data_IF_991201981680
#
_entry.id   IF_991201981680
#
_cell.length_a   1.000
_cell.length_b   1.000
_cell.length_c   1.000
_cell.angle_alpha   90.00
_cell.angle_beta   90.00
_cell.angle_gamma   90.00
#
_symmetry.space_group_name_H-M   'P 1'
#
loop_
_entity.id
_entity.type
_entity.pdbx_description
1 polymer ?
#
# COMPACT_ATOMS: atom_id res chain seq x y z
N UNK A 1 -26.82 28.98 3.58
CA UNK A 1 -26.04 28.04 3.64
C UNK A 1 -25.88 27.27 5.04
N UNK A 2 -26.20 26.28 5.59
CA UNK A 2 -26.00 25.92 7.18
C UNK A 2 -24.95 26.13 7.57
N UNK A 3 -24.57 26.90 8.73
CA UNK A 3 -23.24 26.75 9.87
C UNK A 3 -24.01 25.75 10.85
N UNK A 4 -23.84 24.43 10.67
CA UNK A 4 -23.60 23.48 11.60
C UNK A 4 -22.96 24.09 13.00
N UNK A 5 -23.33 24.88 14.24
CA UNK A 5 -22.80 25.31 15.21
C UNK A 5 -21.68 24.59 16.07
N UNK A 6 -20.33 24.08 15.48
CA UNK A 6 -19.53 23.10 15.84
C UNK A 6 -18.62 24.47 16.47
N UNK A 7 -18.37 24.11 17.85
CA UNK A 7 -17.84 25.20 18.89
C UNK A 7 -16.11 24.82 18.74
N UNK A 8 -15.43 25.27 17.77
CA UNK A 8 -13.54 25.39 17.34
C UNK A 8 -13.22 26.13 18.60
N UNK A 9 -11.87 25.14 19.06
CA UNK A 9 -11.30 25.42 19.92
C UNK A 9 -9.88 25.24 19.00
N UNK A 10 -9.02 27.01 19.54
CA UNK A 10 -7.41 26.98 19.31
C UNK A 10 -7.16 26.02 20.14
N UNK A 11 -5.91 25.28 19.96
CA UNK A 11 -5.23 24.25 21.17
C UNK A 11 -3.81 24.66 20.70
N UNK A 12 -3.20 24.31 21.75
CA UNK A 12 -1.66 24.62 21.72
C UNK A 12 -1.16 23.22 22.37
N UNK A 13 -0.03 22.74 21.26
CA UNK A 13 0.25 20.97 21.29
C UNK A 13 1.41 21.31 22.05
N UNK A 14 1.82 20.44 23.14
CA UNK A 14 3.25 20.56 23.81
C UNK A 14 4.44 20.95 23.34
N UNK A 15 4.41 20.09 21.26
CA UNK A 15 5.25 20.81 20.60
C UNK A 15 5.69 22.06 20.09
N UNK A 16 4.58 22.77 20.78
CA UNK A 16 4.74 24.44 20.46
C UNK A 16 3.67 24.61 18.87
N UNK A 17 3.41 23.66 18.48
CA UNK A 17 2.55 24.07 17.30
C UNK A 17 0.43 23.93 17.68
N UNK A 18 0.26 25.04 17.14
CA UNK A 18 -1.25 25.67 17.33
C UNK A 18 -2.20 24.90 16.31
N UNK A 19 -3.60 24.48 16.32
CA UNK A 19 -4.72 23.78 15.47
C UNK A 19 -5.49 24.30 16.30
N UNK A 20 -6.40 24.45 15.59
CA UNK A 20 -7.83 24.80 15.26
C UNK A 20 -8.78 23.63 15.08
N UNK A 21 -9.30 22.78 16.08
CA UNK A 21 -10.10 21.46 16.52
C UNK A 21 -11.40 21.86 16.92
N UNK A 22 -12.56 20.89 16.52
CA UNK A 22 -13.64 20.89 16.92
C UNK A 22 -13.46 20.13 18.08
N UNK A 23 -14.61 21.09 19.18
CA UNK A 23 -14.35 20.89 20.33
C UNK A 23 -14.79 19.79 21.06
N UNK A 24 -16.09 19.25 20.45
CA UNK A 24 -16.28 17.69 20.76
C UNK A 24 -15.41 16.71 20.28
N UNK A 25 -14.40 17.24 19.49
CA UNK A 25 -13.33 16.18 18.73
C UNK A 25 -12.17 15.81 19.44
N UNK A 26 -12.14 17.12 20.65
CA UNK A 26 -10.68 17.19 21.44
C UNK A 26 -11.98 16.24 22.37
N UNK A 27 -12.83 16.59 23.34
CA UNK A 27 -13.43 16.30 24.31
C UNK A 27 -13.56 14.55 24.52
N UNK A 28 -13.59 14.55 23.03
CA UNK A 28 -13.75 12.91 22.88
C UNK A 28 -12.28 12.08 22.69
N UNK A 29 -11.45 13.02 22.54
CA UNK A 29 -10.43 12.52 22.32
C UNK A 29 -9.59 12.26 21.12
N UNK A 30 -10.62 12.30 20.11
CA UNK A 30 -10.26 12.11 18.42
C UNK A 30 -9.56 12.99 17.99
N UNK A 31 -8.81 13.55 18.59
CA UNK A 31 -8.16 15.12 18.21
C UNK A 31 -6.78 14.74 18.87
N UNK A 32 -5.82 13.87 19.42
CA UNK A 32 -4.80 13.65 19.73
C UNK A 32 -3.12 13.99 19.55
N UNK A 33 -3.14 14.93 18.69
CA UNK A 33 -1.48 15.49 18.20
C UNK A 33 -1.87 16.45 17.23
N UNK A 34 -0.80 17.02 17.19
CA UNK A 34 -0.61 18.43 16.33
C UNK A 34 -0.02 17.70 15.10
N UNK A 35 0.39 16.81 14.78
CA UNK A 35 1.08 15.70 14.09
C UNK A 35 2.52 16.09 14.25
N UNK A 36 2.91 16.68 15.33
CA UNK A 36 4.69 16.37 15.98
C UNK A 36 4.59 14.80 16.87
N UNK A 37 3.88 14.18 16.93
CA UNK A 37 4.10 12.58 17.29
C UNK A 37 4.28 12.15 16.22
N UNK A 38 6.13 11.90 15.89
CA UNK A 38 7.09 11.10 15.13
C UNK A 38 6.75 9.90 15.72
N UNK A 39 5.80 9.59 15.74
CA UNK A 39 5.46 8.13 15.21
C UNK A 39 5.68 7.60 13.31
N UNK A 40 6.26 6.65 13.32
CA UNK A 40 6.11 6.82 11.60
C UNK A 40 4.80 5.87 11.51
N UNK A 41 3.38 6.73 12.02
CA UNK A 41 2.42 6.30 11.54
C UNK A 41 2.27 6.43 9.76
N UNK A 42 3.81 5.43 9.33
CA UNK A 42 3.11 5.00 7.91
C UNK A 42 1.94 3.99 7.55
N UNK A 43 1.07 4.59 7.56
CA UNK A 43 0.38 3.19 7.21
C UNK A 43 0.77 1.91 6.84
N UNK A 44 1.25 1.00 7.53
CA UNK A 44 1.96 -0.28 7.00
C UNK A 44 3.83 0.06 7.51
N UNK A 45 4.17 0.78 7.70
CA UNK A 45 5.67 0.78 8.99
C UNK A 45 6.02 -0.15 10.11
N UNK A 46 5.70 -1.87 9.36
CA UNK A 46 6.72 -2.99 10.37
C UNK A 46 8.14 -3.18 9.26
N UNK A 47 8.77 -3.04 10.25
CA UNK A 47 10.61 -3.69 9.93
C UNK A 47 10.65 -4.69 9.09
N UNK A 48 9.84 -5.55 7.94
CA UNK A 48 9.87 -6.44 7.30
C UNK A 48 9.07 -6.31 5.68
N UNK A 49 9.13 -4.95 5.42
CA UNK A 49 8.58 -4.23 3.87
C UNK A 49 8.37 -5.46 2.63
N UNK A 50 10.43 -5.43 2.69
CA UNK A 50 10.45 -6.62 1.61
C UNK A 50 10.20 -8.25 1.87
N UNK A 51 10.21 -8.58 2.92
CA UNK A 51 9.79 -10.24 3.25
C UNK A 51 7.97 -10.13 2.81
N UNK A 52 7.49 -9.20 3.35
CA UNK A 52 6.04 -8.91 3.10
C UNK A 52 5.14 -8.97 1.83
N UNK A 53 6.28 -7.82 1.11
CA UNK A 53 5.97 -8.26 -0.47
C UNK A 53 6.30 -8.84 -1.13
N UNK A 54 7.16 -10.27 -0.91
CA UNK A 54 7.64 -11.36 -1.34
C UNK A 54 6.70 -12.35 -1.13
N UNK A 55 6.23 -12.27 0.27
CA UNK A 55 5.10 -13.38 0.81
C UNK A 55 4.10 -13.30 0.14
N UNK A 56 3.35 -11.85 -0.09
CA UNK A 56 2.39 -11.26 -0.80
C UNK A 56 1.98 -11.40 -2.03
N UNK A 57 3.43 -11.48 -2.59
CA UNK A 57 3.31 -11.70 -4.05
C UNK A 57 3.09 -13.66 -4.35
N UNK A 58 3.99 -14.49 -3.42
CA UNK A 58 3.63 -15.68 -3.28
C UNK A 58 1.92 -16.08 -2.92
N UNK A 59 1.42 -15.32 -2.18
CA UNK A 59 0.28 -15.40 -1.89
C UNK A 59 -0.88 -15.28 -3.07
N UNK A 60 -0.88 -14.42 -3.86
CA UNK A 60 -1.20 -14.22 -4.57
C UNK A 60 -1.19 -15.11 -5.93
N UNK A 61 0.11 -15.94 -5.94
CA UNK A 61 -0.40 -16.81 -7.18
C UNK A 61 -0.51 -18.18 -6.76
N UNK A 62 -0.22 -18.61 -5.55
CA UNK A 62 -0.56 -20.10 -4.85
C UNK A 62 -1.43 -20.00 -4.13
N UNK A 63 -2.12 -19.18 -3.28
CA UNK A 63 -2.87 -19.31 -2.31
C UNK A 63 -3.97 -19.59 -2.92
N UNK A 64 -5.13 -20.45 -3.17
CA UNK A 64 -6.71 -20.28 -3.62
C UNK A 64 -7.46 -20.05 -2.61
N UNK A 65 -7.12 -19.56 -1.06
CA UNK A 65 -7.93 -19.15 -0.31
C UNK A 65 -7.53 -17.10 -0.12
N UNK A 66 -6.83 -17.08 -1.26
CA UNK A 66 -6.15 -15.63 -1.19
C UNK A 66 -7.11 -14.63 -1.98
N UNK A 67 -8.11 -13.72 -1.74
CA UNK A 67 -8.97 -12.82 -2.27
C UNK A 67 -8.51 -12.39 -3.62
N UNK A 68 -7.18 -11.89 -4.19
CA UNK A 68 -6.84 -11.73 -5.46
C UNK A 68 -6.46 -12.83 -5.80
N UNK A 69 -6.39 -14.23 -5.73
CA UNK A 69 -5.72 -15.48 -6.09
C UNK A 69 -6.58 -15.40 -8.01
N UNK A 70 -8.15 -15.47 -7.73
CA UNK A 70 -8.79 -14.79 -9.29
C UNK A 70 -7.94 -14.30 -10.65
N UNK A 71 -7.74 -12.89 -9.83
CA UNK A 71 -6.63 -11.90 -10.89
C UNK A 71 -5.01 -12.07 -11.21
N UNK A 72 -4.74 -13.45 -10.31
CA UNK A 72 -3.66 -13.96 -10.53
C UNK A 72 -3.27 -15.19 -10.61
N UNK A 73 -2.81 -16.07 -9.67
CA UNK A 73 -3.28 -17.09 -9.66
C UNK A 73 -4.38 -18.39 -10.92
N UNK A 74 -5.09 -17.83 -10.33
CA UNK A 74 -6.11 -18.27 -11.37
C UNK A 74 -6.20 -18.21 -12.89
N UNK A 75 -4.95 -17.31 -13.16
CA UNK A 75 -4.71 -17.27 -14.78
C UNK A 75 -3.93 -17.52 -15.31
N UNK A 76 -2.82 -18.21 -14.42
CA UNK A 76 -1.92 -19.03 -14.92
C UNK A 76 -0.30 -18.36 -14.60
N UNK A 77 -0.25 -17.10 -13.70
CA UNK A 77 0.46 -15.92 -13.06
C UNK A 77 0.75 -16.46 -11.93
N UNK A 78 2.55 -17.35 -12.06
CA UNK A 78 3.13 -17.75 -10.95
C UNK A 78 4.77 -16.82 -10.91
N UNK A 79 5.61 -17.55 -10.09
CA UNK A 79 6.76 -16.48 -9.94
C UNK A 79 7.73 -17.83 -10.18
N UNK A 80 8.77 -17.33 -10.95
CA UNK A 80 9.79 -17.66 -11.40
C UNK A 80 10.64 -18.48 -10.15
N UNK A 81 11.49 -19.88 -9.96
CA UNK A 81 11.71 -20.81 -9.50
C UNK A 81 12.56 -20.09 -7.99
N UNK A 82 13.47 -19.39 -8.73
CA UNK A 82 14.46 -18.38 -8.34
C UNK A 82 13.76 -17.86 -6.98
N UNK A 83 13.22 -17.19 -6.97
CA UNK A 83 11.89 -16.18 -6.31
C UNK A 83 10.64 -16.60 -5.30
N UNK A 84 11.14 -17.95 -5.61
CA UNK A 84 10.13 -18.98 -4.68
C UNK A 84 11.09 -19.07 -3.64
N UNK A 85 12.30 -18.56 -3.42
CA UNK A 85 13.22 -18.23 -1.88
C UNK A 85 13.34 -16.61 -1.73
N UNK A 86 13.19 -16.33 -0.50
CA UNK A 86 13.27 -14.62 -0.36
C UNK A 86 14.79 -14.27 -0.64
N UNK A 87 16.07 -14.94 0.17
CA UNK A 87 17.30 -14.35 -0.38
C UNK A 87 17.13 -14.09 -1.55
N UNK A 88 16.61 -14.63 -2.87
CA UNK A 88 17.56 -14.11 -4.25
C UNK A 88 15.95 -13.22 -4.75
N UNK A 89 15.17 -13.28 -4.38
CA UNK A 89 14.13 -12.35 -4.42
C UNK A 89 14.84 -11.23 -4.37
N UNK A 90 15.08 -11.05 -3.35
CA UNK A 90 16.06 -9.80 -2.39
C UNK A 90 16.84 -9.18 -2.79
N UNK A 91 17.81 -10.44 -3.51
CA UNK A 91 19.41 -10.06 -4.27
C UNK A 91 19.27 -9.19 -5.73
N UNK A 92 17.78 -9.69 -5.97
CA UNK A 92 17.52 -9.28 -7.61
C UNK A 92 17.08 -7.82 -7.53
N UNK A 93 15.90 -7.83 -6.59
CA UNK A 93 14.77 -6.24 -6.31
C UNK A 93 15.23 -5.51 -5.33
N UNK A 94 16.10 -5.90 -4.32
CA UNK A 94 17.01 -4.83 -3.37
C UNK A 94 15.84 -3.91 -2.56
N UNK A 95 16.51 -3.24 -1.81
CA UNK A 95 15.34 -2.42 -0.88
C UNK A 95 14.17 -1.67 -1.61
N UNK A 96 12.64 -1.75 -1.38
CA UNK A 96 11.91 -0.89 -2.11
C UNK A 96 11.78 0.72 -1.74
N UNK A 97 11.96 1.49 -2.76
CA UNK A 97 12.12 3.15 -2.39
C UNK A 97 10.84 3.53 -1.88
N UNK A 98 11.07 4.40 -0.58
CA UNK A 98 9.79 4.78 -0.57
C UNK A 98 8.62 5.29 -1.49
N UNK A 99 7.09 4.84 -0.85
CA UNK A 99 6.19 4.98 -1.72
C UNK A 99 6.20 4.27 -3.41
N UNK A 100 6.83 2.93 -3.26
CA UNK A 100 6.97 2.46 -4.28
C UNK A 100 6.10 0.77 -3.89
N UNK A 101 5.48 0.06 -4.74
CA UNK A 101 5.49 -1.18 -4.79
C UNK A 101 5.62 -1.78 -5.70
N UNK A 102 5.98 -3.53 -5.69
CA UNK A 102 5.89 -4.09 -6.69
C UNK A 102 4.80 -4.40 -7.34
N UNK A 103 5.32 -3.86 -8.81
CA UNK A 103 4.54 -4.12 -10.29
C UNK A 103 4.99 -5.32 -11.21
N UNK A 104 4.73 -6.13 -12.45
CA UNK A 104 4.83 -6.66 -13.14
C UNK A 104 4.67 -5.56 -14.33
N UNK A 105 5.93 -5.41 -15.18
CA UNK A 105 6.19 -4.88 -16.43
C UNK A 105 4.82 -5.41 -17.25
N UNK A 106 4.82 -6.54 -17.94
CA UNK A 106 3.61 -7.33 -18.51
C UNK A 106 3.12 -7.70 -17.14
N UNK A 107 1.89 -7.33 -17.10
CA UNK A 107 0.33 -7.36 -16.74
C UNK A 107 0.40 -8.57 -16.60
N UNK A 108 0.25 -9.27 -17.42
CA UNK A 108 -0.49 -10.94 -18.11
C UNK A 108 0.84 -11.81 -17.69
N UNK A 109 2.44 -11.48 -17.50
CA UNK A 109 3.20 -12.04 -17.57
C UNK A 109 3.60 -12.68 -16.26
N UNK A 110 4.39 -13.03 -15.46
CA UNK A 110 5.20 -14.03 -14.54
C UNK A 110 5.61 -12.70 -13.01
N UNK A 111 5.78 -13.23 -12.25
CA UNK A 111 6.65 -12.65 -11.38
C UNK A 111 7.88 -13.09 -11.40
N UNK A 112 9.16 -12.32 -11.91
CA UNK A 112 10.55 -12.70 -12.36
C UNK A 112 11.41 -11.55 -12.81
N UNK A 113 12.46 -11.95 -12.25
CA UNK A 113 13.62 -10.11 -12.48
C UNK A 113 12.94 -9.47 -13.57
N UNK A 114 12.84 -10.05 -15.07
CA UNK A 114 12.92 -8.71 -16.18
C UNK A 114 11.45 -8.36 -16.58
N UNK A 115 10.39 -8.91 -15.69
CA UNK A 115 9.02 -8.96 -15.64
C UNK A 115 8.57 -8.38 -14.44
N UNK A 116 9.31 -7.38 -13.63
CA UNK A 116 9.01 -6.84 -12.26
C UNK A 116 10.05 -5.46 -12.07
N UNK A 117 9.28 -4.69 -11.51
CA UNK A 117 9.60 -3.60 -11.29
C UNK A 117 9.05 -2.89 -10.27
N UNK A 118 9.69 -2.06 -9.17
CA UNK A 118 9.21 -0.73 -8.15
C UNK A 118 8.57 0.42 -9.41
N UNK A 119 7.37 0.86 -8.42
CA UNK A 119 6.44 1.87 -9.41
C UNK A 119 5.30 2.29 -8.67
N UNK A 120 5.16 3.26 -8.61
CA UNK A 120 4.33 4.51 -8.61
C UNK A 120 2.99 3.49 -8.09
N UNK A 121 1.87 3.90 -7.54
CA UNK A 121 0.33 3.94 -8.04
C UNK A 121 0.06 4.50 -8.79
N UNK A 122 0.47 5.54 -9.41
CA UNK A 122 -0.01 6.12 -10.43
C UNK A 122 0.04 5.06 -12.17
N UNK A 123 1.80 5.00 -11.85
CA UNK A 123 2.30 3.85 -13.06
C UNK A 123 1.23 2.31 -12.78
N UNK A 124 1.37 1.57 -11.73
CA UNK A 124 0.09 0.56 -11.54
C UNK A 124 -1.01 0.65 -11.74
N UNK A 125 -1.62 2.47 -11.61
CA UNK A 125 -2.55 1.84 -12.04
C UNK A 125 -3.09 2.00 -13.40
N UNK A 126 -1.89 2.77 -14.06
CA UNK A 126 -2.18 3.02 -15.81
C UNK A 126 -1.91 1.22 -16.30
N UNK A 127 -1.17 0.73 -15.37
CA UNK A 127 -0.60 -0.91 -15.87
C UNK A 127 -2.13 -1.71 -15.74
N UNK A 128 -2.71 -1.55 -15.44
CA UNK A 128 -4.56 -1.91 -14.90
C UNK A 128 -5.12 -2.69 -16.84
N UNK A 129 -5.32 -3.94 -16.25
CA UNK A 129 -6.18 -4.31 -17.21
C UNK A 129 -7.41 -3.70 -17.73
N UNK A 130 -7.69 -3.53 -19.06
CA UNK A 130 -8.60 -2.52 -19.51
C UNK A 130 -10.06 -3.17 -18.88
N UNK A 131 -11.08 -2.69 -18.64
CA UNK A 131 -12.43 -3.23 -18.37
C UNK A 131 -12.82 -3.38 -19.46
N UNK A 132 -13.69 -4.98 -19.74
CA UNK A 132 -14.22 -5.45 -21.06
C UNK A 132 -15.35 -4.64 -20.82
N UNK A 133 -16.03 -4.05 -21.47
CA UNK A 133 -17.45 -3.69 -21.98
C UNK A 133 -17.64 -5.00 -22.96
N UNK A 134 -18.67 -5.20 -22.20
CA UNK A 134 -20.06 -6.15 -22.87
C UNK A 134 -20.19 -5.82 -24.19
N UNK A 135 -20.32 -5.99 -25.45
CA UNK A 135 -21.07 -5.77 -26.57
C UNK A 135 -22.30 -5.88 -25.93
N UNK A 136 -22.82 -4.51 -26.20
CA UNK A 136 -24.32 -4.84 -26.12
C UNK A 136 -24.94 -5.94 -27.64
#
# INVERSE_FOLDING_TARGET
TGDDGALHWKTVCVCGKTKTVIGRNLRRGASRSCGCRQGNWIHGGTKNTMYNTWKSMKKRCFSRLHPSYINYGARGITVCDRWLYFPDFYEDMGDCPAGLSLDRIDNDGNYEPDNCKWSTPKEQANNRRPYKKEKA
#
